data_IF_870386518431
#
_entry.id   IF_870386518431
#
_cell.length_a   1.000
_cell.length_b   1.000
_cell.length_c   1.000
_cell.angle_alpha   90.00
_cell.angle_beta   90.00
_cell.angle_gamma   90.00
#
_symmetry.space_group_name_H-M   'P 1'
#
loop_
_entity.id
_entity.type
_entity.pdbx_description
1 polymer ?
#
# COMPACT_ATOMS: atom_id res chain seq x y z
N UNK A 1 6.73 -17.55 -9.39
CA UNK A 1 5.69 -18.30 -10.25
C UNK A 1 5.75 -19.52 -9.84
N UNK A 2 6.05 -20.40 -10.62
CA UNK A 2 6.89 -21.61 -10.39
C UNK A 2 6.33 -22.58 -9.19
N UNK A 3 6.52 -21.67 -7.95
CA UNK A 3 6.36 -22.31 -6.49
C UNK A 3 4.91 -22.35 -6.28
N UNK A 4 3.99 -21.61 -7.11
CA UNK A 4 2.96 -21.97 -6.68
C UNK A 4 1.65 -21.44 -8.00
N UNK A 5 2.29 -21.81 -9.04
CA UNK A 5 1.98 -21.69 -10.80
C UNK A 5 0.15 -22.50 -10.57
N UNK A 6 0.28 -23.94 -9.42
CA UNK A 6 -1.25 -24.49 -9.59
C UNK A 6 -2.00 -23.83 -8.61
N UNK A 7 -1.32 -23.18 -8.01
CA UNK A 7 -2.10 -22.46 -7.05
C UNK A 7 -3.76 -21.22 -8.35
N UNK A 8 -4.99 -22.03 -7.22
CA UNK A 8 -6.45 -21.28 -8.16
C UNK A 8 -5.92 -19.47 -7.91
N UNK A 9 -5.34 -18.66 -7.06
CA UNK A 9 -4.86 -17.63 -6.94
C UNK A 9 -4.22 -17.39 -8.12
N UNK A 10 -3.11 -18.05 -8.47
CA UNK A 10 -1.99 -17.49 -9.34
C UNK A 10 -2.44 -17.36 -10.90
N UNK A 11 -3.64 -18.51 -11.01
CA UNK A 11 -4.04 -18.87 -12.35
C UNK A 11 -5.35 -17.76 -12.69
N UNK A 12 -5.71 -17.11 -11.24
CA UNK A 12 -6.92 -16.44 -11.31
C UNK A 12 -5.95 -14.51 -11.82
N UNK A 13 -5.24 -14.63 -11.18
CA UNK A 13 -4.11 -13.34 -11.28
C UNK A 13 -3.99 -13.32 -12.61
N UNK A 14 -3.59 -14.44 -13.22
CA UNK A 14 -3.26 -14.68 -14.79
C UNK A 14 -3.42 -14.38 -15.68
N UNK A 15 -4.84 -14.92 -15.79
CA UNK A 15 -5.99 -14.50 -16.18
C UNK A 15 -6.54 -13.31 -16.20
N UNK A 16 -6.61 -12.93 -15.74
CA UNK A 16 -6.89 -11.05 -15.26
C UNK A 16 -5.53 -9.94 -16.34
N UNK A 17 -4.56 -10.52 -15.99
CA UNK A 17 -2.98 -9.87 -16.97
C UNK A 17 -3.30 -10.57 -18.67
N UNK A 18 -3.87 -11.16 -18.69
CA UNK A 18 -4.15 -12.29 -20.42
C UNK A 18 -5.06 -11.38 -20.84
N UNK A 19 -6.16 -11.02 -19.63
CA UNK A 19 -7.63 -9.81 -20.20
C UNK A 19 -6.84 -8.54 -20.28
N UNK A 20 -6.45 -7.81 -19.28
CA UNK A 20 -5.67 -6.54 -19.86
C UNK A 20 -4.98 -6.68 -20.73
N UNK A 21 -3.84 -7.69 -21.08
CA UNK A 21 -3.34 -7.37 -22.10
C UNK A 21 -3.77 -7.49 -23.56
N UNK A 22 -5.09 -8.25 -23.27
CA UNK A 22 -5.81 -7.99 -24.96
C UNK A 22 -6.53 -6.61 -25.07
N UNK A 23 -6.50 -5.82 -24.12
CA UNK A 23 -7.10 -4.42 -24.13
C UNK A 23 -5.68 -3.70 -24.90
N UNK A 24 -5.20 -3.56 -24.37
CA UNK A 24 -3.72 -2.94 -25.06
C UNK A 24 -2.90 -3.41 -26.10
N UNK A 25 -3.62 -2.95 -27.50
CA UNK A 25 -3.29 -2.98 -28.75
C UNK A 25 -1.75 -2.67 -28.72
N UNK A 26 -0.55 -2.91 -28.15
CA UNK A 26 0.91 -2.27 -27.99
C UNK A 26 1.63 -3.35 -27.01
N UNK A 27 0.53 -4.09 -25.88
CA UNK A 27 1.18 -4.96 -25.47
C UNK A 27 1.64 -5.86 -25.95
N UNK A 28 2.37 -7.12 -25.02
CA UNK A 28 2.76 -8.76 -25.76
C UNK A 28 1.28 -9.11 -25.27
N UNK A 29 1.21 -10.55 -26.14
CA UNK A 29 0.12 -11.29 -25.33
C UNK A 29 -0.19 -12.55 -24.94
N UNK A 30 -0.60 -12.45 -23.82
CA UNK A 30 -0.47 -13.89 -22.74
C UNK A 30 -1.29 -14.99 -23.68
N UNK A 31 -0.64 -16.51 -23.43
CA UNK A 31 -1.22 -17.59 -24.02
C UNK A 31 -2.61 -17.66 -23.28
N UNK A 32 -3.34 -18.40 -23.57
CA UNK A 32 -5.03 -18.78 -22.46
C UNK A 32 -4.14 -20.02 -21.82
N UNK A 33 -4.46 -19.79 -20.79
CA UNK A 33 -4.16 -20.89 -19.55
C UNK A 33 -4.64 -22.25 -20.18
N UNK A 34 -4.30 -23.62 -20.16
CA UNK A 34 -4.66 -24.66 -20.27
C UNK A 34 -5.18 -25.22 -18.81
N UNK A 35 -6.33 -25.46 -19.04
CA UNK A 35 -6.64 -26.45 -17.79
C UNK A 35 -6.61 -27.58 -17.92
N UNK A 36 -5.52 -28.27 -17.33
CA UNK A 36 -4.91 -29.76 -17.31
C UNK A 36 -6.42 -30.72 -16.86
N UNK A 37 -7.18 -30.17 -16.18
CA UNK A 37 -8.93 -31.26 -15.89
C UNK A 37 -8.74 -32.12 -17.17
N UNK A 38 -8.74 -32.29 -18.39
CA UNK A 38 -8.02 -33.73 -19.44
C UNK A 38 -6.85 -33.81 -20.06
N UNK A 39 -5.85 -34.12 -19.12
CA UNK A 39 -4.34 -34.58 -19.66
C UNK A 39 -4.25 -35.60 -19.44
N UNK A 40 -5.07 -37.16 -19.95
CA UNK A 40 -4.40 -38.48 -20.28
C UNK A 40 -2.93 -38.50 -20.95
N UNK A 41 -1.90 -37.62 -21.35
CA UNK A 41 -0.91 -37.35 -21.82
C UNK A 41 0.40 -37.07 -21.07
N UNK A 42 1.06 -37.58 -20.81
CA UNK A 42 2.39 -37.87 -19.51
C UNK A 42 3.67 -36.85 -20.07
N UNK A 43 3.68 -36.31 -21.35
CA UNK A 43 5.36 -35.99 -21.63
C UNK A 43 5.42 -34.41 -22.08
N UNK A 44 4.73 -33.73 -22.31
CA UNK A 44 4.22 -32.55 -23.08
C UNK A 44 4.35 -31.05 -21.45
N UNK A 45 4.09 -31.54 -20.37
CA UNK A 45 3.33 -30.69 -19.47
C UNK A 45 4.24 -29.33 -18.66
N UNK A 46 6.25 -29.71 -19.05
CA UNK A 46 6.56 -28.40 -18.39
C UNK A 46 6.66 -27.44 -19.70
N UNK A 47 6.99 -28.31 -20.99
CA UNK A 47 7.21 -26.97 -21.65
C UNK A 47 6.46 -26.00 -21.99
N UNK A 48 4.91 -26.15 -21.64
CA UNK A 48 3.70 -25.52 -22.05
C UNK A 48 3.83 -25.00 -20.84
N UNK A 49 3.83 -24.96 -19.92
CA UNK A 49 3.60 -24.34 -18.52
C UNK A 49 4.52 -23.26 -18.55
N UNK A 50 6.40 -23.73 -18.88
CA UNK A 50 7.53 -22.29 -19.28
C UNK A 50 6.57 -21.65 -20.10
N UNK A 51 6.43 -21.76 -21.38
CA UNK A 51 5.86 -20.51 -22.41
C UNK A 51 4.67 -19.94 -21.91
N UNK A 52 4.03 -20.47 -20.81
CA UNK A 52 2.84 -19.38 -20.33
C UNK A 52 3.20 -18.31 -19.11
N UNK A 53 4.39 -19.19 -18.59
CA UNK A 53 5.42 -17.95 -17.58
C UNK A 53 6.06 -17.62 -18.24
N UNK A 54 6.61 -17.73 -19.69
CA UNK A 54 7.85 -16.57 -20.10
C UNK A 54 6.43 -15.40 -20.79
N UNK A 55 5.17 -15.76 -20.71
CA UNK A 55 4.36 -14.49 -21.48
C UNK A 55 3.75 -13.32 -20.71
N UNK A 56 3.36 -14.48 -19.50
CA UNK A 56 3.22 -13.46 -18.38
C UNK A 56 4.09 -12.74 -17.84
N UNK A 57 5.67 -12.84 -17.76
CA UNK A 57 6.58 -12.11 -17.81
C UNK A 57 6.88 -11.22 -18.51
N UNK A 58 6.77 -11.38 -19.50
CA UNK A 58 6.71 -10.58 -20.93
C UNK A 58 5.86 -9.18 -20.60
N UNK A 59 4.59 -9.68 -20.46
CA UNK A 59 3.47 -8.60 -20.31
C UNK A 59 3.49 -7.79 -18.80
N UNK A 60 4.03 -8.21 -17.85
CA UNK A 60 4.18 -7.74 -16.54
C UNK A 60 6.13 -6.60 -16.62
N UNK A 61 6.69 -7.08 -17.76
CA UNK A 61 7.95 -6.57 -17.84
C UNK A 61 7.63 -5.11 -18.41
N UNK A 62 6.24 -5.24 -19.48
CA UNK A 62 6.14 -4.37 -20.38
C UNK A 62 5.36 -2.80 -19.52
N UNK A 63 4.17 -3.65 -18.14
CA UNK A 63 3.53 -2.76 -17.77
C UNK A 63 4.48 -2.15 -17.00
N UNK A 64 5.65 -2.71 -16.39
CA UNK A 64 6.94 -2.12 -15.81
C UNK A 64 7.44 -0.91 -16.48
N UNK A 65 8.01 -1.40 -17.26
CA UNK A 65 8.66 -0.63 -17.90
C UNK A 65 7.80 0.73 -19.15
N UNK A 66 6.41 0.08 -19.40
CA UNK A 66 5.49 1.28 -19.49
C UNK A 66 4.79 2.46 -18.84
N UNK A 67 5.48 2.11 -17.10
CA UNK A 67 4.29 2.24 -16.37
C UNK A 67 2.78 2.37 -16.05
N UNK A 68 2.15 0.98 -16.56
CA UNK A 68 0.75 1.18 -16.32
C UNK A 68 0.68 0.06 -15.29
N UNK A 69 0.00 0.64 -14.69
CA UNK A 69 -0.86 0.64 -13.16
C UNK A 69 -2.60 -0.27 -13.95
N UNK A 70 -2.40 -1.19 -14.38
CA UNK A 70 -4.41 -1.77 -14.41
C UNK A 70 -4.61 -2.51 -12.67
N UNK A 71 -5.71 -3.10 -13.09
CA UNK A 71 -6.21 -3.82 -11.78
C UNK A 71 -5.85 -4.98 -11.84
N UNK A 72 -5.20 -5.75 -12.91
CA UNK A 72 -4.60 -7.41 -12.61
C UNK A 72 -3.15 -6.71 -12.12
N UNK A 73 -2.35 -6.11 -12.53
CA UNK A 73 -0.86 -5.70 -12.17
C UNK A 73 -1.24 -5.26 -10.53
N UNK A 74 -2.04 -4.40 -9.72
CA UNK A 74 -2.07 -4.20 -9.07
C UNK A 74 -2.53 -5.18 -7.64
N UNK A 75 -3.31 -6.78 -8.45
CA UNK A 75 -3.76 -7.57 -7.89
C UNK A 75 -2.83 -8.64 -7.60
N UNK A 76 -1.75 -8.92 -8.83
CA UNK A 76 -0.49 -9.24 -8.75
C UNK A 76 0.11 -9.10 -7.76
N UNK A 77 0.47 -8.11 -7.80
CA UNK A 77 1.69 -7.46 -6.74
C UNK A 77 1.26 -7.84 -5.38
N UNK A 78 0.12 -7.21 -4.93
CA UNK A 78 -0.59 -7.58 -3.46
C UNK A 78 -0.03 -9.22 -3.00
N UNK A 79 -1.01 -10.43 -3.77
CA UNK A 79 -0.52 -12.07 -3.67
C UNK A 79 0.56 -12.02 -3.50
N UNK A 80 2.06 -11.20 -4.81
CA UNK A 80 3.15 -11.30 -4.20
C UNK A 80 3.62 -10.78 -3.19
N UNK A 81 3.27 -10.07 -2.62
CA UNK A 81 3.56 -9.56 -1.45
C UNK A 81 3.21 -10.35 0.04
N UNK A 82 1.79 -10.23 -0.08
CA UNK A 82 0.95 -11.44 0.68
C UNK A 82 1.80 -12.95 0.93
N UNK A 83 1.98 -13.82 0.11
CA UNK A 83 2.84 -14.62 -0.18
C UNK A 83 4.41 -14.48 0.61
N UNK A 84 5.31 -13.65 0.16
CA UNK A 84 6.56 -12.88 0.52
C UNK A 84 6.38 -12.41 2.40
N UNK A 85 5.20 -12.24 2.35
CA UNK A 85 5.25 -12.29 3.86
C UNK A 85 5.07 -13.01 4.77
N UNK A 86 3.61 -14.05 4.33
CA UNK A 86 3.24 -15.61 4.98
C UNK A 86 4.57 -16.80 4.69
N UNK A 87 5.56 -16.43 4.04
CA UNK A 87 6.83 -17.44 3.91
C UNK A 87 7.62 -16.64 4.60
N UNK A 88 7.62 -15.55 5.13
CA UNK A 88 8.30 -14.72 6.04
C UNK A 88 10.16 -14.22 4.87
N UNK A 89 9.70 -13.98 4.12
CA UNK A 89 11.02 -13.55 2.82
C UNK A 89 10.74 -11.95 2.56
N UNK A 90 9.72 -11.27 3.65
CA UNK A 90 9.22 -10.03 3.18
C UNK A 90 9.24 -9.76 4.83
N UNK A 91 9.45 -8.09 4.69
CA UNK A 91 9.53 -7.49 6.42
C UNK A 91 9.23 -5.84 5.74
N UNK A 92 8.67 -5.08 6.29
CA UNK A 92 8.21 -3.67 6.07
C UNK A 92 9.28 -2.93 6.85
N UNK A 93 10.38 -2.39 6.48
CA UNK A 93 11.10 -1.37 6.73
C UNK A 93 10.06 -0.31 7.32
N UNK A 94 10.43 -0.26 8.77
CA UNK A 94 9.76 1.22 9.25
C UNK A 94 11.27 1.96 10.34
N UNK A 95 11.12 3.37 9.86
CA UNK A 95 12.67 3.81 10.83
C UNK A 95 12.06 3.59 11.73
N UNK A 96 13.21 3.61 12.42
CA UNK A 96 13.51 3.65 14.73
C UNK A 96 12.68 4.18 14.95
N UNK A 97 12.91 5.69 14.53
CA UNK A 97 12.12 6.77 15.34
C UNK A 97 11.07 6.60 15.13
N UNK A 98 9.71 6.30 14.38
CA UNK A 98 8.39 6.13 14.24
C UNK A 98 8.12 4.94 14.97
N UNK A 99 8.60 3.97 15.03
CA UNK A 99 8.28 2.79 16.21
C UNK A 99 8.18 3.20 17.53
N UNK A 100 9.44 3.62 17.66
CA UNK A 100 9.66 4.21 19.54
C UNK A 100 8.72 5.21 19.37
N UNK A 101 8.50 6.18 18.81
CA UNK A 101 8.04 7.35 19.06
C UNK A 101 6.37 6.93 19.52
N UNK A 102 5.62 5.91 18.26
CA UNK A 102 4.85 5.67 18.40
C UNK A 102 4.13 4.77 19.64
N UNK A 103 5.20 3.70 19.74
CA UNK A 103 4.66 3.52 21.07
C UNK A 103 4.70 4.17 22.40
N UNK A 104 6.02 5.06 22.32
CA UNK A 104 5.74 5.89 23.43
C UNK A 104 4.55 6.82 23.77
N UNK A 105 3.65 7.40 22.12
CA UNK A 105 2.50 7.85 22.72
C UNK A 105 1.77 6.97 22.99
N UNK A 106 1.61 5.85 22.37
CA UNK A 106 0.65 4.67 23.05
C UNK A 106 0.60 4.04 24.26
N UNK A 107 1.53 3.79 24.82
CA UNK A 107 1.81 3.56 25.83
C UNK A 107 2.26 4.39 27.03
N UNK A 108 2.75 5.37 27.29
CA UNK A 108 2.88 6.28 27.96
C UNK A 108 2.07 7.36 28.22
N UNK A 109 1.86 7.70 27.06
CA UNK A 109 0.80 8.87 27.04
C UNK A 109 -0.58 8.78 26.81
N UNK A 110 -1.21 7.34 26.16
CA UNK A 110 -1.92 7.25 25.99
C UNK A 110 -3.24 7.37 24.76
N UNK A 111 -2.12 7.81 23.85
CA UNK A 111 -2.81 8.69 22.64
C UNK A 111 -3.16 7.51 21.71
N UNK A 112 -4.62 7.78 21.33
CA UNK A 112 -4.58 7.36 19.94
C UNK A 112 -4.08 7.21 18.75
N UNK A 113 -4.01 5.68 17.87
CA UNK A 113 -3.42 5.90 17.17
C UNK A 113 -3.75 5.45 15.93
N UNK A 114 -4.22 6.13 14.31
CA UNK A 114 -4.88 5.53 13.27
C UNK A 114 -4.29 5.70 12.30
N UNK A 115 -4.10 4.84 11.31
CA UNK A 115 -3.61 4.68 9.62
C UNK A 115 -4.56 5.08 9.11
N UNK A 116 -4.18 6.10 8.15
CA UNK A 116 -5.03 6.86 6.80
C UNK A 116 -4.18 6.26 6.13
N UNK A 117 -4.31 5.64 4.96
CA UNK A 117 -4.08 5.64 3.52
C UNK A 117 -4.82 5.73 2.35
N UNK A 118 -3.86 5.63 1.73
CA UNK A 118 -4.70 5.93 -0.18
C UNK A 118 -4.65 4.11 -0.54
N UNK A 119 -4.08 3.31 0.31
CA UNK A 119 -4.17 1.72 0.07
C UNK A 119 -5.22 1.11 0.91
N UNK A 120 -5.89 -0.33 0.59
CA UNK A 120 -6.56 -1.51 1.39
C UNK A 120 -6.04 -1.38 2.88
N UNK A 121 -7.07 -1.19 3.70
CA UNK A 121 -6.62 -1.12 5.02
C UNK A 121 -6.21 -2.59 5.77
N UNK A 122 -6.51 -3.61 4.59
CA UNK A 122 -6.23 -4.97 5.11
C UNK A 122 -5.00 -5.42 4.68
N UNK A 123 -4.30 -4.83 3.52
CA UNK A 123 -3.36 -4.60 3.20
C UNK A 123 -2.21 -3.92 4.05
N UNK A 124 -2.87 -2.89 4.33
CA UNK A 124 -1.86 -2.07 5.43
C UNK A 124 -2.10 -2.86 6.74
N UNK A 125 -2.65 -3.44 7.15
CA UNK A 125 -2.82 -4.50 8.14
C UNK A 125 -1.49 -5.90 8.46
N UNK A 126 -1.90 -6.29 6.63
CA UNK A 126 -1.07 -6.66 6.44
C UNK A 126 0.43 -6.72 6.76
N UNK A 127 1.33 -5.23 5.94
CA UNK A 127 2.34 -4.96 6.44
C UNK A 127 3.00 -4.42 7.40
N UNK A 128 1.97 -4.10 7.94
CA UNK A 128 2.10 -3.47 9.72
C UNK A 128 2.69 -4.93 10.79
N UNK A 129 1.59 -5.93 10.43
CA UNK A 129 2.35 -7.11 11.36
C UNK A 129 3.33 -7.63 11.45
N UNK A 130 4.56 -7.29 10.10
CA UNK A 130 5.71 -8.17 10.44
C UNK A 130 6.64 -6.98 9.40
N UNK A 131 7.24 -6.13 10.67
CA UNK A 131 8.28 -4.90 10.46
C UNK A 131 9.37 -5.29 10.82
N UNK A 132 10.32 -4.66 10.64
CA UNK A 132 11.47 -4.56 11.36
C UNK A 132 11.66 -4.17 13.02
N UNK A 133 10.48 -4.18 13.45
CA UNK A 133 10.12 -3.40 14.80
C UNK A 133 9.49 -4.61 15.16
N UNK A 134 8.61 -5.79 15.11
CA UNK A 134 7.71 -6.39 15.29
C UNK A 134 6.27 -6.17 14.64
N UNK A 135 5.16 -6.41 15.44
CA UNK A 135 4.22 -6.19 14.88
C UNK A 135 3.52 -4.77 15.43
N UNK A 136 3.09 -4.03 14.47
CA UNK A 136 2.92 -2.38 15.03
C UNK A 136 1.08 -2.41 14.70
N UNK A 137 0.83 -3.70 14.68
CA UNK A 137 -1.11 -3.64 14.48
C UNK A 137 -0.91 -3.68 16.34
N UNK A 138 -0.07 -4.28 16.90
CA UNK A 138 -0.84 -3.90 18.59
C UNK A 138 -0.73 -2.60 19.27
N UNK A 139 -0.08 -1.27 18.15
CA UNK A 139 -0.38 -0.40 18.63
C UNK A 139 -0.97 0.62 18.23
N UNK A 140 -1.42 0.14 17.13
CA UNK A 140 -2.78 0.85 16.41
C UNK A 140 -3.97 0.30 16.54
N UNK A 141 -5.11 1.08 16.99
CA UNK A 141 -6.30 1.36 17.38
C UNK A 141 -7.30 1.28 16.23
N UNK A 142 -7.03 2.10 14.83
CA UNK A 142 -7.78 1.41 13.59
C UNK A 142 -7.02 2.15 12.21
N UNK A 143 -7.37 1.49 11.19
CA UNK A 143 -6.98 1.64 10.14
C UNK A 143 -7.81 2.08 8.98
N UNK A 144 -8.00 3.33 8.27
CA UNK A 144 -9.03 3.82 7.44
C UNK A 144 -8.00 3.87 5.57
N UNK A 145 -9.10 3.57 4.83
CA UNK A 145 -8.50 3.51 3.36
C UNK A 145 -9.78 4.41 3.08
N UNK A 146 -9.68 4.39 1.13
CA UNK A 146 -10.08 5.44 0.25
C UNK A 146 -11.61 5.01 0.33
N UNK A 147 -12.47 4.06 1.11
CA UNK A 147 -13.47 3.95 1.44
C UNK A 147 -14.20 4.39 2.15
N UNK A 148 -13.76 5.84 2.66
CA UNK A 148 -13.83 7.06 2.98
C UNK A 148 -14.16 8.06 2.52
N UNK A 149 -13.28 7.94 0.94
CA UNK A 149 -13.14 9.13 0.08
C UNK A 149 -11.41 9.19 -0.23
N UNK A 150 -11.30 10.45 -0.99
CA UNK A 150 -9.64 10.61 -1.09
C UNK A 150 -9.10 11.68 -0.44
N UNK A 151 -7.63 11.34 0.31
CA UNK A 151 -7.46 12.19 1.41
C UNK A 151 -7.15 13.71 0.92
N UNK A 152 -7.51 13.64 -0.67
CA UNK A 152 -7.40 15.59 -0.62
C UNK A 152 -8.48 15.81 -0.65
N UNK A 153 -9.70 15.21 -0.36
CA UNK A 153 -11.27 15.76 0.05
C UNK A 153 -11.65 15.71 1.64
N UNK A 154 -11.80 17.54 1.71
CA UNK A 154 -12.09 17.64 2.99
C UNK A 154 -13.46 17.16 3.72
N UNK A 155 -13.90 16.50 2.60
CA UNK A 155 -15.07 15.72 3.85
C UNK A 155 -14.74 13.82 4.42
N UNK A 156 -13.81 13.46 3.71
CA UNK A 156 -12.94 12.22 3.67
C UNK A 156 -12.03 12.31 5.51
N UNK A 157 -11.94 13.67 6.02
CA UNK A 157 -11.54 13.32 7.58
C UNK A 157 -12.67 13.51 8.29
N UNK A 158 -13.75 14.44 7.85
CA UNK A 158 -15.18 15.40 8.55
C UNK A 158 -15.53 13.36 8.87
N UNK A 159 -15.89 12.68 7.80
CA UNK A 159 -16.01 11.16 8.19
C UNK A 159 -15.03 10.10 9.51
N UNK A 160 -13.54 10.76 8.91
CA UNK A 160 -13.02 9.83 9.72
C UNK A 160 -12.80 10.10 11.01
N UNK A 161 -13.28 11.70 11.61
CA UNK A 161 -13.66 12.12 12.97
C UNK A 161 -14.05 11.89 13.65
N UNK A 162 -15.79 11.43 12.62
CA UNK A 162 -17.08 11.06 13.25
C UNK A 162 -17.05 9.58 13.82
N UNK A 163 -15.88 8.55 12.80
CA UNK A 163 -16.14 7.15 13.15
C UNK A 163 -14.69 6.92 14.23
N UNK A 164 -14.03 8.22 14.75
CA UNK A 164 -13.07 8.00 16.04
C UNK A 164 -14.22 8.88 17.12
N UNK A 165 -14.66 9.05 16.72
CA UNK A 165 -15.70 10.16 17.91
C UNK A 165 -14.59 11.32 18.23
N UNK A 166 -14.10 11.71 17.59
CA UNK A 166 -12.95 13.15 18.07
C UNK A 166 -13.65 14.55 17.25
N UNK A 167 -12.76 15.33 18.05
CA UNK A 167 -13.12 17.14 17.61
C UNK A 167 -11.66 17.36 16.89
N UNK A 168 -11.70 17.64 15.62
CA UNK A 168 -10.72 18.06 14.95
C UNK A 168 -9.39 18.74 15.95
N UNK A 169 -9.81 19.62 16.62
CA UNK A 169 -8.70 20.18 17.51
C UNK A 169 -7.50 19.31 18.79
N UNK A 170 -8.41 17.85 18.69
CA UNK A 170 -8.30 16.48 19.23
C UNK A 170 -7.35 15.93 18.83
N UNK A 171 -7.10 16.30 17.32
CA UNK A 171 -6.36 15.19 16.07
C UNK A 171 -5.47 15.92 15.51
N UNK A 172 -4.06 15.42 15.58
CA UNK A 172 -2.91 15.55 14.65
C UNK A 172 -3.01 14.49 13.53
N UNK A 173 -3.01 15.17 11.89
CA UNK A 173 -2.40 14.18 11.09
C UNK A 173 -1.03 14.51 10.43
N UNK A 174 -0.53 13.41 10.47
CA UNK A 174 0.89 13.42 10.16
C UNK A 174 1.13 12.87 8.55
N UNK A 175 0.97 13.72 7.94
CA UNK A 175 1.56 13.25 6.64
C UNK A 175 2.91 13.96 5.22
N UNK A 176 3.01 13.28 4.18
CA UNK A 176 4.36 13.89 3.83
C UNK A 176 3.45 14.30 2.59
N UNK A 177 1.95 14.53 2.52
CA UNK A 177 1.67 14.88 0.64
C UNK A 177 0.85 16.80 1.70
N UNK A 178 1.55 17.85 0.87
CA UNK A 178 1.09 19.20 1.31
C UNK A 178 -0.48 19.22 1.22
N UNK A 179 -1.04 18.72 -0.33
CA UNK A 179 -2.45 18.11 -1.02
C UNK A 179 -3.55 17.60 -0.15
N UNK A 180 -2.87 16.66 0.77
CA UNK A 180 -3.74 15.89 1.78
C UNK A 180 -3.69 16.89 3.31
N UNK A 181 -2.66 17.50 3.75
CA UNK A 181 -2.15 18.45 4.77
C UNK A 181 -3.54 19.51 4.11
N UNK A 182 -3.44 19.84 3.46
CA UNK A 182 -4.62 21.02 3.08
C UNK A 182 -5.83 20.80 3.37
N UNK A 183 -6.26 19.75 3.09
CA UNK A 183 -7.75 19.10 2.72
C UNK A 183 -8.19 18.88 4.86
N UNK A 184 -7.32 18.39 5.35
CA UNK A 184 -7.19 18.29 6.33
C UNK A 184 -7.78 19.88 7.60
N UNK A 185 -6.47 20.61 7.64
CA UNK A 185 -6.54 22.05 8.02
C UNK A 185 -7.41 22.87 7.52
N UNK A 186 -8.27 22.17 6.07
CA UNK A 186 -9.46 22.78 5.96
C UNK A 186 -10.61 22.70 7.26
N UNK A 187 -10.71 21.58 7.55
CA UNK A 187 -11.45 21.33 8.77
C UNK A 187 -11.26 21.34 10.58
N UNK A 188 -9.73 22.23 10.07
CA UNK A 188 -9.38 22.28 11.18
C UNK A 188 -8.51 21.65 12.57
N UNK A 189 -8.27 20.13 11.80
CA UNK A 189 -7.06 19.23 12.05
C UNK A 189 -5.64 20.00 12.43
N UNK A 190 -5.35 19.78 13.99
CA UNK A 190 -3.71 20.04 13.14
C UNK A 190 -3.06 19.12 12.39
N UNK A 191 -1.81 19.51 11.30
CA UNK A 191 -1.28 19.24 10.66
C UNK A 191 0.36 19.22 10.40
N UNK A 192 0.98 18.31 10.39
CA UNK A 192 2.23 18.35 10.56
C UNK A 192 2.62 17.21 8.96
N UNK A 193 3.67 18.15 8.42
CA UNK A 193 4.27 17.38 7.49
C UNK A 193 5.76 16.57 7.52
N UNK A 194 5.38 15.61 7.48
CA UNK A 194 6.80 14.60 7.92
C UNK A 194 7.29 14.24 6.42
N UNK A 195 8.66 14.92 6.01
CA UNK A 195 9.45 14.97 5.54
C UNK A 195 10.96 14.80 5.38
N UNK A 196 11.20 13.41 5.24
CA UNK A 196 12.82 12.91 5.60
C UNK A 196 13.98 13.34 4.09
N UNK A 197 13.55 13.62 3.36
CA UNK A 197 14.54 14.15 2.28
C UNK A 197 14.40 15.57 1.67
N UNK A 198 15.83 15.78 1.55
CA UNK A 198 15.41 17.64 1.37
C UNK A 198 14.71 17.48 0.15
N UNK A 199 14.99 16.72 -1.27
CA UNK A 199 14.48 16.90 -2.25
C UNK A 199 12.86 16.83 -2.15
N UNK A 200 12.05 16.35 -1.11
CA UNK A 200 10.58 16.86 -1.23
C UNK A 200 10.43 18.19 -0.65
N UNK A 201 10.93 18.37 0.28
CA UNK A 201 11.06 20.19 0.77
C UNK A 201 11.06 21.23 -0.59
N UNK A 202 12.18 20.93 -1.41
CA UNK A 202 12.27 21.80 -2.46
C UNK A 202 11.50 21.49 -3.57
N UNK A 203 10.40 20.22 -3.63
CA UNK A 203 9.58 19.86 -4.35
C UNK A 203 7.80 20.91 -3.68
N UNK A 204 7.72 21.61 -2.29
CA UNK A 204 6.77 22.16 -1.71
C UNK A 204 6.59 23.21 -2.64
N UNK A 205 5.05 23.10 -2.27
CA UNK A 205 4.42 25.10 -3.27
C UNK A 205 4.20 25.63 -1.83
N UNK A 206 4.24 27.29 -2.30
CA UNK A 206 3.92 28.10 -1.53
C UNK A 206 2.99 27.46 0.09
N UNK A 207 2.22 27.01 -0.10
CA UNK A 207 1.18 26.50 0.75
C UNK A 207 2.13 25.29 1.82
N UNK A 208 2.38 24.74 1.15
CA UNK A 208 3.18 23.40 1.91
C UNK A 208 4.31 23.86 3.18
N UNK A 209 4.70 24.78 2.10
CA UNK A 209 5.90 25.35 3.01
C UNK A 209 5.63 26.51 4.52
N UNK A 210 4.35 27.01 4.51
CA UNK A 210 3.76 27.86 5.54
C UNK A 210 3.46 26.42 6.79
N UNK A 211 3.50 25.30 6.23
CA UNK A 211 2.95 23.53 7.36
C UNK A 211 3.81 23.81 8.11
N UNK A 212 3.69 23.54 9.51
CA UNK A 212 4.52 22.73 10.43
C UNK A 212 5.18 21.33 9.77
N UNK A 213 6.50 21.23 10.00
CA UNK A 213 7.13 20.26 9.39
C UNK A 213 8.41 19.44 10.46
N UNK A 214 8.38 18.03 10.18
CA UNK A 214 9.49 17.34 10.76
C UNK A 214 10.07 16.75 10.29
N UNK A 215 11.69 16.17 10.15
CA UNK A 215 12.17 15.48 9.65
C UNK A 215 12.28 13.72 10.30
N UNK A 216 11.87 13.91 11.79
CA UNK A 216 11.85 12.63 12.54
C UNK A 216 10.60 12.67 13.65
N UNK A 217 9.94 11.87 14.16
CA UNK A 217 9.29 11.33 14.96
C UNK A 217 9.57 11.96 16.41
N UNK A 218 10.62 11.98 16.38
CA UNK A 218 11.59 12.48 17.95
C UNK A 218 11.55 14.13 18.07
N UNK A 219 10.85 14.74 17.02
CA UNK A 219 10.41 16.17 17.20
C UNK A 219 9.20 16.63 17.16
N UNK A 220 8.10 15.79 17.79
CA UNK A 220 6.96 15.35 18.07
C UNK A 220 7.18 15.44 19.71
N UNK A 221 6.51 15.84 20.28
CA UNK A 221 6.10 16.20 21.90
C UNK A 221 4.92 16.58 21.64
N UNK A 222 4.47 15.41 22.70
CA UNK A 222 3.21 16.08 23.31
C UNK A 222 2.78 16.31 24.81
N UNK A 223 2.30 17.32 24.99
CA UNK A 223 2.32 18.02 26.57
C UNK A 223 0.56 17.24 26.98
#
# INVERSE_FOLDING_TARGET
>A
MHENWNTKQVRMDLEQLRLESELDPNAPKMLPLIDDDNSNNNNNNNNNNDNDIDTAFDYVRYCLDNRKENKAMTLLRFHMWFDGYAKNRLETPVYSDVAIQIQKWRCDQDIKLYVFSNGWSEATRRFMMKTNHGDLNLLIDGYFDTSLGQLNDPDTFRKMLQRINEKPENVMFLTKSPEEGRAAESIGLTVVLVLTHRRNIERLDDDGRRMARVRSFNELEFE
#
